data_IF_817932272246
#
_entry.id   IF_817932272246
#
_cell.length_a   1.000
_cell.length_b   1.000
_cell.length_c   1.000
_cell.angle_alpha   90.00
_cell.angle_beta   90.00
_cell.angle_gamma   90.00
#
_symmetry.space_group_name_H-M   'P 1'
#
loop_
_entity.id
_entity.type
_entity.pdbx_description
1 polymer ?
#
# COMPACT_ATOMS: atom_id res chain seq x y z
N UNK A 1 17.00 -20.78 -11.78
CA UNK A 1 17.15 -21.80 -11.83
C UNK A 1 17.40 -22.36 -13.69
N UNK A 2 16.74 -21.42 -14.21
CA UNK A 2 17.06 -21.47 -15.83
C UNK A 2 18.42 -22.09 -16.10
N UNK A 3 19.74 -21.16 -15.47
CA UNK A 3 21.22 -20.98 -16.05
C UNK A 3 21.95 -21.82 -14.54
N UNK A 4 21.61 -22.63 -13.80
CA UNK A 4 21.85 -23.57 -13.05
C UNK A 4 21.78 -24.99 -12.77
N UNK A 5 22.92 -25.74 -13.62
CA UNK A 5 22.57 -27.77 -13.50
C UNK A 5 22.61 -28.13 -12.19
N UNK A 6 22.97 -27.05 -10.86
CA UNK A 6 23.26 -28.35 -9.85
C UNK A 6 22.37 -27.01 -8.76
N UNK A 7 22.61 -27.44 -7.63
CA UNK A 7 21.86 -26.55 -6.40
C UNK A 7 23.80 -25.95 -5.97
N UNK A 8 23.72 -24.63 -5.67
CA UNK A 8 24.62 -24.12 -5.06
C UNK A 8 24.54 -23.57 -3.77
N UNK A 9 25.59 -23.24 -2.85
CA UNK A 9 25.51 -22.85 -1.69
C UNK A 9 24.83 -21.48 -1.43
N UNK A 10 23.70 -21.47 -0.29
CA UNK A 10 22.58 -20.55 -0.15
C UNK A 10 23.46 -19.16 -0.57
N UNK A 11 24.54 -18.59 -0.17
CA UNK A 11 25.10 -17.41 -0.08
C UNK A 11 25.42 -16.86 -1.26
N UNK A 12 25.83 -17.61 -2.15
CA UNK A 12 26.07 -17.60 -3.73
C UNK A 12 24.60 -17.51 -4.51
N UNK A 13 23.36 -18.29 -3.77
CA UNK A 13 22.35 -18.04 -4.51
C UNK A 13 21.93 -16.60 -4.26
N UNK A 14 21.86 -16.12 -3.00
CA UNK A 14 21.77 -14.75 -2.77
C UNK A 14 22.49 -13.87 -3.47
N UNK A 15 22.81 -14.21 -3.74
CA UNK A 15 24.55 -13.09 -4.67
C UNK A 15 23.63 -13.00 -5.90
N UNK A 16 23.42 -14.12 -6.12
CA UNK A 16 22.52 -14.31 -7.93
C UNK A 16 21.41 -13.67 -7.79
N UNK A 17 20.48 -14.03 -6.93
CA UNK A 17 19.80 -13.40 -6.76
C UNK A 17 19.35 -11.81 -6.84
N UNK A 18 20.16 -11.29 -6.16
CA UNK A 18 20.42 -9.65 -5.94
C UNK A 18 20.73 -9.49 -7.48
N UNK A 19 21.70 -10.09 -7.72
CA UNK A 19 22.38 -9.77 -9.18
C UNK A 19 21.55 -9.82 -10.46
N UNK A 20 20.88 -10.73 -10.57
CA UNK A 20 19.80 -10.96 -11.01
C UNK A 20 18.73 -9.76 -11.25
N UNK A 21 17.90 -9.08 -10.17
CA UNK A 21 17.09 -8.82 -9.62
C UNK A 21 17.97 -7.53 -10.29
N UNK A 22 18.87 -6.90 -9.95
CA UNK A 22 19.50 -5.53 -10.27
C UNK A 22 19.75 -5.30 -11.70
N UNK A 23 19.82 -6.63 -12.31
CA UNK A 23 20.17 -6.46 -14.21
C UNK A 23 18.85 -6.65 -14.96
N UNK A 24 17.57 -7.47 -14.29
CA UNK A 24 15.95 -7.35 -14.62
C UNK A 24 15.42 -6.09 -14.40
N UNK A 25 15.33 -5.43 -13.03
CA UNK A 25 14.61 -4.81 -13.12
C UNK A 25 14.64 -2.99 -12.36
N UNK A 26 16.28 -2.80 -12.03
CA UNK A 26 17.17 -1.76 -11.53
C UNK A 26 17.49 -1.13 -13.32
N UNK A 27 17.63 -0.14 -13.04
CA UNK A 27 18.41 0.60 -14.22
C UNK A 27 19.97 0.78 -13.73
N UNK A 28 20.73 -0.26 -13.24
CA UNK A 28 22.20 -0.43 -12.81
C UNK A 28 22.73 -0.76 -13.86
N UNK A 29 23.99 0.01 -14.73
CA UNK A 29 24.82 -0.71 -15.06
C UNK A 29 25.42 -2.05 -15.40
N UNK A 30 24.79 -2.93 -15.71
CA UNK A 30 25.06 -4.59 -15.47
C UNK A 30 26.51 -5.07 -15.72
N UNK A 31 27.53 -4.21 -15.93
CA UNK A 31 29.03 -3.92 -15.76
C UNK A 31 29.02 -4.02 -14.11
N UNK A 32 28.75 -3.12 -13.58
CA UNK A 32 28.99 -2.73 -12.19
C UNK A 32 28.31 -3.58 -11.16
N UNK A 33 27.06 -4.39 -11.51
CA UNK A 33 25.98 -5.22 -10.81
C UNK A 33 27.32 -6.61 -11.01
N UNK A 34 27.89 -6.76 -12.45
CA UNK A 34 28.35 -8.41 -12.26
C UNK A 34 30.09 -8.23 -11.51
N UNK A 35 30.52 -7.06 -11.73
CA UNK A 35 31.47 -6.57 -10.88
C UNK A 35 31.42 -6.78 -9.18
N UNK A 36 30.63 -5.96 -8.37
CA UNK A 36 30.36 -5.84 -7.00
C UNK A 36 29.40 -7.43 -6.94
N UNK A 37 28.54 -8.51 -7.57
CA UNK A 37 28.17 -9.48 -7.18
C UNK A 37 29.74 -10.42 -6.89
N UNK A 38 30.68 -10.30 -8.42
CA UNK A 38 31.68 -11.41 -8.49
C UNK A 38 32.68 -10.72 -7.06
N UNK A 39 33.17 -9.81 -6.89
CA UNK A 39 33.64 -9.07 -5.39
C UNK A 39 33.23 -9.92 -4.33
N UNK A 40 31.99 -9.21 -4.18
CA UNK A 40 30.94 -10.09 -2.79
C UNK A 40 31.84 -11.90 -2.67
N UNK A 41 31.37 -12.75 -3.96
CA UNK A 41 31.19 -13.89 -4.26
C UNK A 41 32.75 -14.56 -3.97
N UNK A 42 33.97 -13.36 -3.99
CA UNK A 42 35.60 -13.57 -3.68
C UNK A 42 35.47 -14.02 -2.51
N UNK A 43 34.59 -12.63 -1.69
CA UNK A 43 34.94 -12.70 -0.27
C UNK A 43 34.10 -13.90 0.17
N UNK A 44 33.13 -14.39 -0.42
CA UNK A 44 32.51 -15.62 0.57
C UNK A 44 33.09 -16.88 -0.18
N UNK A 45 32.73 -17.35 -1.36
CA UNK A 45 33.12 -18.38 -1.51
C UNK A 45 33.46 -18.28 -3.04
N UNK A 46 35.31 -18.10 -2.78
CA UNK A 46 36.40 -17.88 -3.94
C UNK A 46 36.09 -18.59 -5.30
N UNK A 47 35.59 -20.14 -5.23
CA UNK A 47 35.51 -20.67 -6.04
C UNK A 47 34.80 -20.80 -7.13
N UNK A 48 33.90 -20.21 -6.19
CA UNK A 48 32.22 -20.09 -7.72
C UNK A 48 32.25 -19.04 -8.05
N UNK A 49 33.36 -17.57 -7.81
CA UNK A 49 33.08 -16.28 -8.24
C UNK A 49 33.08 -16.30 -9.63
N UNK A 50 33.36 -17.36 -10.65
CA UNK A 50 33.26 -17.73 -11.91
C UNK A 50 32.26 -17.75 -12.45
N UNK A 51 31.62 -18.55 -11.75
CA UNK A 51 30.00 -19.09 -11.81
C UNK A 51 29.34 -17.70 -11.97
N UNK A 52 29.78 -17.14 -10.63
CA UNK A 52 28.49 -15.94 -10.39
C UNK A 52 28.55 -15.58 -11.99
N UNK A 53 29.82 -14.87 -12.21
CA UNK A 53 30.53 -14.41 -13.48
C UNK A 53 29.78 -14.07 -14.35
N UNK A 54 29.92 -15.83 -14.86
CA UNK A 54 29.33 -16.23 -15.59
C UNK A 54 27.92 -16.43 -15.97
N UNK A 55 27.25 -16.65 -14.86
CA UNK A 55 25.47 -16.59 -15.01
C UNK A 55 24.66 -15.06 -15.14
N UNK A 56 25.49 -14.56 -14.51
CA UNK A 56 24.79 -13.09 -14.19
C UNK A 56 25.38 -12.55 -15.76
N UNK A 57 26.25 -12.34 -15.98
CA UNK A 57 26.75 -11.77 -17.62
C UNK A 57 25.89 -12.75 -18.78
N UNK A 58 25.31 -13.96 -18.70
CA UNK A 58 24.14 -14.67 -19.50
C UNK A 58 22.82 -14.17 -19.00
N UNK A 59 22.27 -13.44 -17.77
CA UNK A 59 20.85 -13.09 -17.60
C UNK A 59 21.08 -11.59 -18.02
N UNK A 60 22.01 -10.79 -18.25
CA UNK A 60 21.94 -9.64 -18.91
C UNK A 60 22.60 -9.54 -20.03
N UNK A 61 22.58 -10.62 -20.93
CA UNK A 61 22.59 -10.88 -22.49
C UNK A 61 21.44 -11.14 -23.01
N UNK A 62 20.30 -12.04 -21.94
CA UNK A 62 19.01 -12.40 -22.35
C UNK A 62 18.10 -11.69 -21.88
N UNK A 63 18.43 -10.52 -21.09
CA UNK A 63 18.05 -9.92 -20.38
C UNK A 63 16.05 -9.30 -20.81
N UNK A 64 16.03 -9.22 -22.16
CA UNK A 64 14.51 -8.70 -23.05
C UNK A 64 13.99 -10.23 -23.04
N UNK A 65 14.50 -11.18 -23.14
CA UNK A 65 14.03 -12.58 -23.20
C UNK A 65 13.24 -12.77 -22.13
N UNK A 66 13.89 -12.63 -21.10
CA UNK A 66 13.70 -12.92 -19.57
C UNK A 66 12.79 -12.39 -18.90
N UNK A 67 12.72 -10.96 -19.20
CA UNK A 67 11.22 -9.80 -19.07
C UNK A 67 10.07 -10.58 -19.79
N UNK A 68 10.12 -10.92 -20.84
CA UNK A 68 9.13 -11.48 -21.83
C UNK A 68 8.30 -12.77 -21.17
N UNK A 69 9.48 -13.56 -21.06
CA UNK A 69 9.26 -15.10 -20.27
C UNK A 69 8.46 -14.97 -19.05
N UNK A 70 8.81 -13.67 -17.96
CA UNK A 70 7.90 -13.75 -17.40
C UNK A 70 6.53 -13.68 -16.97
N UNK A 71 6.15 -14.78 -15.84
CA UNK A 71 4.62 -14.85 -15.95
C UNK A 71 4.04 -13.90 -14.76
N UNK A 72 3.18 -12.62 -14.68
CA UNK A 72 3.14 -12.34 -13.41
C UNK A 72 2.40 -13.18 -12.01
N UNK A 73 1.83 -14.01 -12.41
CA UNK A 73 1.30 -15.37 -11.68
C UNK A 73 2.28 -15.58 -10.70
N UNK A 74 3.65 -15.97 -11.18
CA UNK A 74 4.87 -16.01 -10.31
C UNK A 74 4.70 -15.24 -9.20
N UNK A 75 4.33 -14.57 -8.70
CA UNK A 75 4.82 -13.06 -7.85
C UNK A 75 3.72 -13.25 -6.34
N UNK A 76 2.79 -14.38 -6.95
CA UNK A 76 1.63 -14.57 -6.16
C UNK A 76 1.80 -15.57 -5.20
N UNK A 77 1.44 -15.49 -3.93
CA UNK A 77 1.35 -16.35 -2.95
C UNK A 77 0.33 -17.85 -3.57
N UNK A 78 0.79 -19.29 -3.08
CA UNK A 78 0.26 -19.91 -3.71
C UNK A 78 -0.91 -20.89 -3.33
N UNK A 79 -1.31 -20.00 -1.86
CA UNK A 79 -2.67 -19.87 -1.26
C UNK A 79 -3.58 -18.67 -2.40
N UNK A 80 -3.26 -17.94 -2.24
CA UNK A 80 -3.88 -16.45 -3.30
C UNK A 80 -3.75 -17.12 -4.72
N UNK A 81 -2.60 -17.76 -5.34
CA UNK A 81 -2.93 -18.09 -6.65
C UNK A 81 -4.02 -19.34 -6.64
N UNK A 82 -4.10 -20.22 -5.97
CA UNK A 82 -5.08 -21.49 -6.32
C UNK A 82 -6.40 -20.84 -6.12
N UNK A 83 -6.70 -19.92 -4.97
CA UNK A 83 -7.88 -19.28 -5.02
C UNK A 83 -8.76 -18.41 -5.76
N UNK A 84 -7.76 -17.70 -6.72
CA UNK A 84 -7.80 -16.87 -7.00
C UNK A 84 -8.21 -17.42 -8.89
N UNK A 85 -7.26 -18.62 -8.99
CA UNK A 85 -7.65 -19.14 -10.77
C UNK A 85 -8.77 -19.93 -10.76
N UNK A 86 -9.46 -20.08 -8.78
CA UNK A 86 -10.48 -21.12 -8.98
C UNK A 86 -11.50 -19.99 -9.50
N UNK A 87 -11.13 -18.82 -8.60
CA UNK A 87 -12.64 -18.13 -8.58
C UNK A 87 -12.50 -16.89 -9.93
N UNK A 88 -11.90 -16.85 -10.51
CA UNK A 88 -12.04 -15.61 -11.33
C UNK A 88 -11.20 -15.89 -13.14
N UNK A 89 -10.36 -17.36 -12.48
CA UNK A 89 -9.98 -18.31 -13.86
C UNK A 89 -8.73 -17.67 -13.96
N UNK A 90 -7.59 -18.19 -14.84
CA UNK A 90 -6.03 -17.79 -15.01
C UNK A 90 -5.60 -16.57 -15.67
N UNK A 91 -6.75 -15.91 -16.78
CA UNK A 91 -6.36 -15.31 -17.19
C UNK A 91 -6.81 -13.41 -16.45
N UNK A 92 -7.99 -13.38 -15.50
CA UNK A 92 -8.13 -12.40 -14.80
C UNK A 92 -6.81 -12.44 -13.45
N UNK A 93 -6.59 -13.58 -13.28
CA UNK A 93 -5.38 -13.74 -11.85
C UNK A 93 -4.17 -13.39 -12.81
N UNK A 94 -3.81 -13.51 -13.68
CA UNK A 94 -2.61 -13.02 -14.63
C UNK A 94 -2.88 -11.14 -14.81
N UNK A 95 -3.88 -10.56 -14.77
CA UNK A 95 -3.94 -9.55 -15.03
C UNK A 95 -3.94 -8.81 -13.37
N UNK A 96 -4.72 -9.65 -12.64
CA UNK A 96 -4.30 -9.41 -11.23
C UNK A 96 -3.07 -8.93 -10.49
N UNK A 97 -2.45 -10.29 -10.85
CA UNK A 97 -0.94 -10.21 -10.89
C UNK A 97 0.07 -9.22 -11.29
N UNK A 98 -0.40 -8.63 -12.74
CA UNK A 98 0.48 -7.49 -13.46
C UNK A 98 0.01 -6.26 -12.01
N UNK A 99 -0.92 -5.91 -12.02
CA UNK A 99 -1.33 -4.88 -11.04
C UNK A 99 -0.47 -4.78 -9.84
N UNK A 100 -0.47 -5.99 -9.28
CA UNK A 100 0.10 -5.88 -7.90
C UNK A 100 1.82 -6.01 -8.20
N UNK A 101 2.54 -6.24 -9.06
CA UNK A 101 3.58 -5.98 -9.51
C UNK A 101 4.23 -4.65 -9.92
N UNK A 102 3.18 -3.62 -10.19
CA UNK A 102 3.10 -2.06 -9.99
C UNK A 102 3.49 -1.44 -8.89
N UNK A 103 4.15 -0.49 -8.46
CA UNK A 103 4.09 -0.01 -7.79
C UNK A 103 3.10 1.05 -7.13
N UNK A 104 2.50 1.41 -6.02
CA UNK A 104 0.80 1.62 -5.51
C UNK A 104 0.88 3.05 -5.60
N UNK A 105 0.04 3.25 -6.32
CA UNK A 105 -0.33 4.92 -6.46
C UNK A 105 -0.20 5.45 -5.02
N UNK A 106 -0.07 6.43 -4.82
CA UNK A 106 -0.18 7.44 -3.15
C UNK A 106 -1.33 8.92 -3.62
N UNK A 107 -2.49 8.19 -2.55
CA UNK A 107 -3.62 8.87 -3.03
C UNK A 107 -3.51 9.69 -1.67
N UNK A 108 -4.12 10.70 -1.83
CA UNK A 108 -4.01 11.58 -0.85
C UNK A 108 -5.25 12.55 -0.76
N UNK A 109 -6.47 12.27 0.55
CA UNK A 109 -7.63 12.96 0.64
C UNK A 109 -7.38 14.77 1.33
N UNK A 110 -8.08 15.56 0.79
CA UNK A 110 -7.78 16.71 1.03
C UNK A 110 -9.18 17.08 2.09
N UNK A 111 -8.58 18.20 3.11
CA UNK A 111 -10.48 18.29 3.82
C UNK A 111 -11.20 19.53 3.01
N UNK A 112 -12.51 18.72 3.38
CA UNK A 112 -13.70 19.72 2.60
C UNK A 112 -13.59 21.10 2.42
N UNK A 113 -13.21 21.66 3.59
CA UNK A 113 -13.25 22.88 4.11
C UNK A 113 -11.86 23.77 3.28
N UNK A 114 -10.86 22.72 2.64
CA UNK A 114 -9.44 23.25 2.34
C UNK A 114 -9.82 22.66 0.66
N UNK A 115 -10.22 22.23 0.23
CA UNK A 115 -10.34 21.88 -0.74
C UNK A 115 -10.63 22.99 -2.07
N UNK A 116 -11.44 24.00 -1.54
CA UNK A 116 -10.98 24.83 -2.85
C UNK A 116 -10.16 26.01 -2.14
N UNK A 117 -9.41 25.90 -0.99
CA UNK A 117 -8.15 27.15 -0.97
C UNK A 117 -7.68 27.76 -2.04
N UNK A 118 -6.87 26.61 -3.36
CA UNK A 118 -6.20 26.35 -3.45
C UNK A 118 -5.83 25.86 -4.96
N UNK A 119 -5.35 25.44 -6.14
CA UNK A 119 -4.66 24.31 -7.14
C UNK A 119 -4.07 23.48 -6.33
N UNK A 120 -4.87 22.16 -5.65
CA UNK A 120 -4.01 21.11 -5.38
C UNK A 120 -3.21 20.29 -6.16
N UNK A 121 -3.96 20.11 -7.26
CA UNK A 121 -2.96 18.90 -8.35
C UNK A 121 -1.46 19.78 -8.61
N UNK A 122 -1.58 21.26 -8.79
CA UNK A 122 -0.28 22.36 -9.06
C UNK A 122 0.93 22.22 -8.01
N UNK A 123 0.08 22.42 -6.30
CA UNK A 123 1.01 22.31 -5.18
C UNK A 123 1.78 20.64 -4.94
N UNK A 124 0.99 19.56 -5.23
CA UNK A 124 1.17 18.89 -4.68
C UNK A 124 1.89 17.25 -5.69
N UNK A 125 2.30 18.12 -7.45
CA UNK A 125 2.63 17.16 -8.08
C UNK A 125 1.61 15.81 -8.37
N UNK A 126 0.10 16.23 -8.53
CA UNK A 126 -0.99 15.11 -8.55
C UNK A 126 -1.77 15.26 -9.84
N UNK A 127 -2.75 14.56 -9.88
CA UNK A 127 -4.22 14.79 -10.27
C UNK A 127 -5.67 14.46 -9.89
N UNK A 128 -6.33 15.00 -9.58
CA UNK A 128 -8.04 14.82 -9.49
C UNK A 128 -8.10 13.58 -9.63
N UNK A 129 -8.47 12.15 -8.67
CA UNK A 129 -8.68 10.94 -9.46
C UNK A 129 -10.51 10.92 -9.38
N UNK A 130 -11.01 11.81 -7.85
CA UNK A 130 -12.50 11.48 -7.24
C UNK A 130 -12.28 12.50 -5.93
N UNK A 131 -13.63 13.17 -6.22
CA UNK A 131 -13.99 14.32 -5.04
C UNK A 131 -12.94 15.13 -4.62
N UNK A 132 -12.16 15.05 -3.58
CA UNK A 132 -11.19 15.34 -2.83
C UNK A 132 -10.18 14.62 -3.15
N UNK A 133 -9.96 13.97 -3.70
CA UNK A 133 -8.80 12.82 -3.65
C UNK A 133 -7.85 13.03 -4.89
N UNK A 134 -6.59 13.63 -4.53
CA UNK A 134 -5.20 13.86 -5.29
C UNK A 134 -4.62 12.81 -5.98
N UNK A 135 -4.17 12.00 -6.62
CA UNK A 135 -3.41 11.38 -7.36
C UNK A 135 -1.39 11.86 -7.16
N UNK A 136 -0.87 11.49 -6.81
CA UNK A 136 0.37 12.08 -6.58
C UNK A 136 0.82 11.63 -7.72
N UNK A 137 1.86 12.12 -8.58
CA UNK A 137 3.17 11.67 -9.24
C UNK A 137 4.22 11.47 -9.15
N UNK A 138 4.90 11.71 -8.23
CA UNK A 138 5.65 12.01 -7.72
C UNK A 138 6.00 10.80 -5.97
N UNK A 139 7.49 10.55 -5.94
CA UNK A 139 7.60 9.66 -4.80
C UNK A 139 8.14 10.68 -4.04
N UNK A 140 8.51 10.28 -2.73
CA UNK A 140 9.05 10.88 -1.19
C UNK A 140 8.39 10.48 -0.17
N UNK A 141 9.09 11.00 1.10
CA UNK A 141 8.15 10.65 2.34
C UNK A 141 6.91 11.92 2.42
N UNK A 142 6.34 11.03 3.18
CA UNK A 142 4.58 11.69 3.00
C UNK A 142 4.94 12.85 3.78
N UNK A 143 5.50 12.84 4.67
CA UNK A 143 6.07 14.07 5.94
C UNK A 143 6.74 15.58 5.37
N UNK A 144 7.58 15.54 4.14
CA UNK A 144 8.13 16.61 3.16
C UNK A 144 6.69 16.47 1.91
N UNK A 145 5.51 16.17 2.01
CA UNK A 145 4.64 17.08 1.47
C UNK A 145 4.49 18.35 1.88
N UNK A 146 4.49 19.49 1.03
CA UNK A 146 3.13 20.68 1.59
C UNK A 146 2.10 20.20 1.90
N UNK A 147 2.05 21.07 2.76
CA UNK A 147 0.90 20.89 3.83
C UNK A 147 0.60 19.98 4.48
N UNK A 148 1.72 19.25 5.07
CA UNK A 148 1.21 17.76 5.69
C UNK A 148 1.01 18.05 7.33
N UNK A 149 1.98 19.23 7.46
CA UNK A 149 2.18 19.23 9.16
C UNK A 149 1.04 20.36 9.46
N UNK A 150 0.10 20.95 8.62
CA UNK A 150 -0.39 21.98 8.83
C UNK A 150 -2.08 21.25 8.94
N UNK A 151 -1.95 20.01 8.62
CA UNK A 151 -3.11 19.17 9.01
C UNK A 151 -4.27 19.35 7.63
N UNK A 152 -3.56 19.62 6.78
CA UNK A 152 -4.54 20.09 5.54
C UNK A 152 -5.16 18.62 4.64
N UNK A 153 -5.11 17.48 4.85
CA UNK A 153 -4.62 16.62 3.98
C UNK A 153 -4.21 15.33 4.94
N UNK A 154 -4.81 14.38 4.81
CA UNK A 154 -4.30 12.49 5.29
C UNK A 154 -4.07 12.03 3.78
N UNK A 155 -3.31 10.54 4.43
CA UNK A 155 -3.40 9.48 3.11
C UNK A 155 -4.04 8.88 3.04
N UNK A 156 -5.00 8.40 1.97
CA UNK A 156 -5.82 7.66 1.50
C UNK A 156 -6.31 7.25 0.30
N UNK A 157 -6.25 5.83 -0.26
CA UNK A 157 -6.52 5.78 -1.06
C UNK A 157 -8.45 5.94 -1.68
N UNK A 158 -8.49 6.04 -2.91
CA UNK A 158 -9.81 7.03 -3.71
C UNK A 158 -11.04 5.26 -3.42
N UNK A 159 -10.32 4.55 -3.77
CA UNK A 159 -11.18 3.07 -2.74
C UNK A 159 -11.30 3.01 -1.77
N UNK A 160 -10.80 3.45 -0.63
CA UNK A 160 -10.56 3.13 1.16
C UNK A 160 -11.97 4.28 0.83
N UNK A 161 -11.72 5.72 0.35
CA UNK A 161 -13.02 6.56 0.79
C UNK A 161 -14.36 6.08 -0.04
N UNK A 162 -14.51 4.93 -0.65
CA UNK A 162 -15.94 5.06 -0.99
C UNK A 162 -16.90 4.55 0.47
N UNK A 163 -16.56 3.96 1.01
CA UNK A 163 -17.40 3.28 2.09
C UNK A 163 -18.33 4.50 2.43
N UNK A 164 -17.47 5.43 3.18
CA UNK A 164 -17.61 7.04 3.56
C UNK A 164 -18.55 7.76 2.57
N UNK A 165 -18.11 7.47 2.12
CA UNK A 165 -19.17 7.88 0.38
C UNK A 165 -20.48 7.66 0.46
N UNK A 166 -20.38 6.68 0.53
CA UNK A 166 -21.78 5.80 0.70
C UNK A 166 -22.94 6.29 1.66
N UNK A 167 -22.50 5.79 2.85
CA UNK A 167 -22.67 6.99 4.19
C UNK A 167 -22.78 8.17 4.35
N UNK A 168 -22.15 8.96 3.42
CA UNK A 168 -22.72 10.74 3.25
C UNK A 168 -24.43 10.77 2.00
N UNK A 169 -23.76 9.76 1.10
CA UNK A 169 -24.53 10.07 0.39
C UNK A 169 -26.08 9.32 0.78
N UNK A 170 -26.24 8.29 1.63
CA UNK A 170 -27.08 7.83 2.29
C UNK A 170 -28.15 8.56 3.40
N UNK A 171 -27.24 9.43 4.00
CA UNK A 171 -27.64 10.78 5.29
C UNK A 171 -27.38 12.11 4.90
N UNK A 172 -27.65 12.41 3.24
CA UNK A 172 -27.72 13.90 2.58
C UNK A 172 -28.85 14.35 2.67
N UNK A 173 -29.97 14.31 3.14
CA UNK A 173 -31.31 14.49 3.34
C UNK A 173 -31.40 15.34 4.87
N UNK A 174 -31.57 16.63 4.96
CA UNK A 174 -32.25 17.46 6.01
C UNK A 174 -32.25 17.03 7.59
N UNK A 175 -30.96 16.26 7.88
CA UNK A 175 -30.72 15.36 9.44
C UNK A 175 -30.46 17.20 10.25
N UNK A 176 -31.13 17.56 11.11
CA UNK A 176 -31.29 18.64 11.92
C UNK A 176 -30.20 18.20 13.05
N UNK A 177 -29.99 16.77 13.32
CA UNK A 177 -29.05 16.36 14.27
C UNK A 177 -27.69 15.75 13.53
N UNK A 178 -26.74 15.60 14.51
CA UNK A 178 -25.50 14.90 14.38
C UNK A 178 -25.62 13.21 13.81
N UNK A 179 -25.50 12.82 13.09
CA UNK A 179 -25.51 11.17 12.66
C UNK A 179 -24.29 10.66 13.79
N UNK A 180 -24.85 9.49 14.52
CA UNK A 180 -23.96 9.40 15.55
C UNK A 180 -23.19 7.35 14.77
N UNK A 181 -21.98 7.48 14.36
CA UNK A 181 -21.31 6.56 13.76
C UNK A 181 -20.63 5.46 14.72
N UNK A 182 -20.37 4.42 14.64
CA UNK A 182 -19.45 3.71 15.36
C UNK A 182 -18.34 2.87 13.98
N UNK A 183 -17.54 3.26 13.59
CA UNK A 183 -16.12 2.72 13.65
C UNK A 183 -15.52 1.57 14.43
N UNK A 184 -15.50 0.49 13.43
CA UNK A 184 -14.61 -0.78 14.08
C UNK A 184 -13.64 -1.03 13.11
N UNK A 185 -12.29 -1.17 14.14
CA UNK A 185 -11.50 -1.54 12.99
C UNK A 185 -10.49 -0.26 12.45
N UNK A 186 -10.84 1.37 12.98
CA UNK A 186 -10.73 2.39 12.75
C UNK A 186 -9.10 2.57 12.83
N UNK A 187 -8.11 2.38 12.98
CA UNK A 187 -6.69 2.84 13.05
C UNK A 187 -6.30 2.54 11.75
N UNK A 188 -5.06 2.50 10.86
CA UNK A 188 -4.66 4.19 11.45
C UNK A 188 -5.42 5.11 11.07
N UNK A 189 -6.57 5.36 10.78
CA UNK A 189 -7.48 6.80 10.60
C UNK A 189 -7.81 7.02 9.43
N UNK A 190 -7.52 6.58 8.17
CA UNK A 190 -7.89 6.93 7.20
C UNK A 190 -9.36 7.11 6.79
N UNK A 191 -10.69 6.65 7.19
CA UNK A 191 -11.95 6.34 7.34
C UNK A 191 -12.22 7.24 8.25
N UNK A 192 -11.80 7.10 9.68
CA UNK A 192 -12.23 8.32 10.55
C UNK A 192 -11.98 9.55 10.74
N UNK A 193 -10.68 10.05 9.56
CA UNK A 193 -10.80 11.10 9.50
C UNK A 193 -11.68 11.89 8.30
N UNK A 194 -12.27 11.39 7.46
CA UNK A 194 -13.21 11.33 6.41
C UNK A 194 -14.54 11.56 7.52
N UNK A 195 -14.77 10.70 7.83
CA UNK A 195 -15.86 10.69 9.28
C UNK A 195 -15.71 12.46 10.01
N UNK A 196 -15.07 12.32 10.24
CA UNK A 196 -14.73 13.73 11.52
C UNK A 196 -14.47 14.87 10.27
N UNK A 197 -14.32 14.79 9.46
CA UNK A 197 -14.31 15.55 8.67
C UNK A 197 -15.69 16.13 7.98
N UNK A 198 -16.87 15.04 7.58
CA UNK A 198 -17.83 15.18 6.97
C UNK A 198 -18.65 15.78 8.37
N UNK A 199 -17.91 16.18 9.42
CA UNK A 199 -18.76 16.37 10.78
C UNK A 199 -19.74 15.20 11.95
N UNK A 200 -19.52 13.73 11.33
CA UNK A 200 -19.97 12.95 12.17
C UNK A 200 -20.02 12.78 13.91
N UNK A 201 -20.68 12.71 14.58
CA UNK A 201 -20.90 12.28 15.89
C UNK A 201 -19.59 11.00 15.93
N UNK A 202 -18.59 10.84 15.94
CA UNK A 202 -17.96 9.21 15.97
C UNK A 202 -17.58 8.51 17.06
N UNK A 203 -17.48 7.50 17.02
CA UNK A 203 -17.06 6.29 18.23
C UNK A 203 -16.09 5.76 17.34
N UNK A 204 -15.05 5.24 17.90
CA UNK A 204 -14.16 4.95 17.13
C UNK A 204 -13.13 3.89 17.54
N UNK A 205 -13.25 2.40 17.27
CA UNK A 205 -12.88 1.41 18.11
C UNK A 205 -11.60 0.83 17.39
N UNK A 206 -10.24 0.19 17.96
CA UNK A 206 -9.43 -0.82 17.77
C UNK A 206 -9.00 -1.20 18.92
N UNK A 207 -8.34 -2.51 18.49
CA UNK A 207 -8.34 -3.47 19.26
C UNK A 207 -6.50 -2.77 19.67
N UNK A 208 -5.73 -2.48 18.50
CA UNK A 208 -4.63 -2.83 18.51
C UNK A 208 -4.02 -1.17 19.37
N UNK A 209 -3.28 -1.22 20.63
CA UNK A 209 -3.22 -0.07 21.13
C UNK A 209 -1.96 0.87 20.22
N UNK A 210 -1.25 0.08 19.66
CA UNK A 210 0.08 0.36 19.17
C UNK A 210 -0.70 1.09 17.97
N UNK A 211 -1.32 0.80 17.07
CA UNK A 211 -2.16 1.48 15.75
C UNK A 211 -3.44 2.56 16.33
N UNK A 212 -3.55 2.61 17.36
CA UNK A 212 -4.49 3.48 18.09
C UNK A 212 -3.45 4.81 18.26
N UNK A 213 -2.32 4.37 19.41
CA UNK A 213 -1.49 5.38 19.12
C UNK A 213 -1.09 6.51 18.14
N UNK A 214 -0.76 5.83 16.44
CA UNK A 214 -0.85 6.29 15.33
C UNK A 214 -1.78 7.19 15.24
N UNK A 215 -3.20 6.52 15.30
CA UNK A 215 -4.53 7.28 14.89
C UNK A 215 -4.45 8.62 15.84
N UNK A 216 -4.35 8.76 16.93
CA UNK A 216 -4.48 9.84 18.09
C UNK A 216 -3.59 10.88 17.31
N UNK A 217 -2.31 10.23 16.96
CA UNK A 217 -1.11 11.47 16.70
C UNK A 217 -1.39 11.89 15.79
N UNK A 218 -2.26 11.35 14.76
CA UNK A 218 -2.74 12.07 13.13
C UNK A 218 -3.83 12.88 13.35
N UNK A 219 -5.00 12.45 14.39
CA UNK A 219 -5.89 13.44 14.70
C UNK A 219 -5.71 14.44 15.46
N UNK A 220 -4.78 14.70 16.78
CA UNK A 220 -3.66 15.95 16.41
C UNK A 220 -3.41 16.85 15.39
N UNK A 221 -2.81 15.63 14.64
CA UNK A 221 -2.47 16.71 13.54
C UNK A 221 -3.44 17.44 12.42
N UNK A 222 -4.53 16.58 11.93
CA UNK A 222 -5.69 17.08 11.49
C UNK A 222 -6.64 18.08 11.98
N UNK A 223 -6.04 18.55 13.71
CA UNK A 223 -6.83 18.77 14.25
C UNK A 223 -8.87 18.85 14.41
N UNK A 224 -9.14 16.95 14.75
CA UNK A 224 -10.19 16.24 14.88
C UNK A 224 -9.72 15.48 16.29
N UNK A 225 -11.40 15.60 16.33
CA UNK A 225 -11.49 14.99 18.15
C UNK A 225 -12.65 13.70 18.26
N UNK A 226 -12.44 12.77 17.82
CA UNK A 226 -13.95 12.07 18.02
C UNK A 226 -13.36 10.90 19.05
N UNK A 227 -14.52 10.69 19.47
CA UNK A 227 -13.79 9.50 20.54
C UNK A 227 -13.18 8.52 20.09
N UNK A 228 -12.10 7.99 20.48
CA UNK A 228 -11.57 7.04 20.68
C UNK A 228 -11.55 5.62 21.78
N UNK A 229 -11.58 4.50 21.39
CA UNK A 229 -12.12 3.41 22.60
C UNK A 229 -10.87 2.61 21.91
N UNK A 230 -9.88 2.27 22.58
CA UNK A 230 -9.42 1.03 22.73
C UNK A 230 -9.25 -0.35 22.95
N UNK A 231 -10.52 -0.88 22.70
CA UNK A 231 -10.96 -2.25 22.94
C UNK A 231 -10.67 -3.45 21.50
N UNK A 232 -11.15 -4.70 22.01
CA UNK A 232 -12.05 -5.65 20.93
C UNK A 232 -13.50 -5.32 21.08
N UNK A 233 -14.37 -5.08 19.82
CA UNK A 233 -15.17 -4.49 19.49
C UNK A 233 -16.33 -5.92 20.18
N UNK A 234 -15.64 -7.69 20.58
CA UNK A 234 -16.61 -8.60 20.71
C UNK A 234 -16.56 -8.10 22.18
N UNK A 235 -15.78 -7.58 23.21
CA UNK A 235 -15.97 -7.12 24.74
C UNK A 235 -16.76 -5.43 25.05
N UNK A 236 -17.08 -4.59 23.75
CA UNK A 236 -17.21 -3.52 24.09
C UNK A 236 -18.97 -3.39 24.53
N UNK A 237 -19.07 -3.20 25.29
CA UNK A 237 -20.54 -2.90 25.81
C UNK A 237 -21.42 -0.89 25.99
N UNK A 238 -21.93 -1.10 25.13
CA UNK A 238 -22.27 0.32 25.29
C UNK A 238 -24.25 0.34 25.28
N UNK A 239 -24.21 1.80 25.90
CA UNK A 239 -26.02 1.74 26.01
C UNK A 239 -26.39 2.74 25.26
N UNK A 240 -25.29 3.12 24.06
CA UNK A 240 -25.68 3.97 23.09
C UNK A 240 -26.28 3.73 22.07
N UNK A 241 -27.03 4.48 21.19
CA UNK A 241 -27.48 3.64 19.35
C UNK A 241 -26.78 4.57 18.67
N UNK A 242 -26.23 3.90 17.69
CA UNK A 242 -25.50 4.63 16.48
C UNK A 242 -26.78 4.16 15.59
N UNK A 243 -27.16 5.36 14.87
CA UNK A 243 -27.40 5.51 13.48
C UNK A 243 -26.73 4.85 12.46
N UNK A 244 -24.75 4.55 12.24
CA UNK A 244 -24.56 3.88 11.38
C UNK A 244 -23.44 2.91 12.10
N UNK A 245 -22.97 2.10 11.43
CA UNK A 245 -22.18 1.01 12.06
C UNK A 245 -21.09 1.17 10.40
N UNK A 246 -20.00 0.78 10.95
CA UNK A 246 -19.00 1.25 9.62
C UNK A 246 -17.93 0.26 10.05
N UNK A 247 -18.08 -0.95 9.41
CA UNK A 247 -17.26 -2.09 10.38
C UNK A 247 -15.88 -2.22 8.98
N UNK A 248 -14.30 -2.08 9.16
CA UNK A 248 -13.67 -2.03 8.77
C UNK A 248 -12.39 -3.03 9.35
N UNK A 249 -12.78 -4.46 9.44
CA UNK A 249 -12.20 -5.30 9.85
C UNK A 249 -11.12 -5.80 9.06
N UNK A 250 -10.22 -6.40 10.00
CA UNK A 250 -9.14 -7.40 9.01
C UNK A 250 -9.14 -8.48 7.98
N UNK A 251 -9.02 -7.94 6.84
CA UNK A 251 -9.26 -9.15 6.10
C UNK A 251 -7.24 -9.69 5.42
N UNK A 252 -7.79 -10.64 4.88
CA UNK A 252 -6.42 -11.08 3.71
C UNK A 252 -5.35 -10.23 2.91
N UNK A 253 -6.23 -8.98 2.95
CA UNK A 253 -5.29 -7.83 2.54
C UNK A 253 -5.11 -7.63 1.10
N UNK A 254 -5.44 -8.30 0.53
CA UNK A 254 -5.00 -9.24 -0.61
C UNK A 254 -5.09 -7.95 -1.71
N UNK A 255 -5.61 -6.78 -1.63
CA UNK A 255 -6.14 -5.67 -2.66
C UNK A 255 -4.76 -4.62 -2.37
N UNK A 256 -3.65 -4.94 -0.80
CA UNK A 256 -2.85 -3.99 -0.91
C UNK A 256 -1.25 -4.90 -1.05
N UNK A 257 -1.51 -5.97 -1.42
CA UNK A 257 -0.70 -6.85 -1.87
C UNK A 257 1.16 -6.26 -1.90
N UNK A 258 0.48 -5.19 -2.83
CA UNK A 258 1.77 -4.19 -3.49
C UNK A 258 2.42 -3.08 -2.57
N UNK A 259 1.54 -3.35 -1.14
CA UNK A 259 2.25 -2.48 -0.46
C UNK A 259 2.80 -2.73 1.13
N UNK A 260 3.06 -4.23 0.91
CA UNK A 260 3.53 -5.22 1.91
C UNK A 260 4.82 -5.84 1.34
#
# INVERSE_FOLDING_TARGET
>A
KKYLKKSVDKKIMNILRVGATQILFLNIPHYSVVNTSVNLSKKKIYKLSGLVNAILRKISMDKEKLINELDPIMNLPDWIKIDWIKSYGEEKTRKFARIFSKKPPLDINIKEKKFNDRNWEEHLDGEKIYKQVIRLNRNGLVTDLPFFDRGDWWVQSASASIPVEIINEFFKKDIKEKIKVLEVGAAPGGKTFQLCDNNYDLTAIDISKKRVKKLEENLKRLNFSPNIINADILEFETNEIFDCILIDSPCSASGIVSRN
#
